data_IF_030957244584
#
_entry.id   IF_030957244584
#
_cell.length_a   1.000
_cell.length_b   1.000
_cell.length_c   1.000
_cell.angle_alpha   90.00
_cell.angle_beta   90.00
_cell.angle_gamma   90.00
#
_symmetry.space_group_name_H-M   'P 1'
#
loop_
_entity.id
_entity.type
_entity.pdbx_description
1 polymer ?
#
# COMPACT_ATOMS: atom_id res chain seq x y z
N UNK A 1 23.58 7.39 -9.48
CA UNK A 1 24.64 8.96 -9.24
C UNK A 1 23.77 9.62 -9.57
N UNK A 2 22.90 10.44 -10.92
CA UNK A 2 22.80 11.42 -11.26
C UNK A 2 21.20 12.10 -10.36
N UNK A 3 20.41 10.83 -10.07
CA UNK A 3 19.07 11.30 -9.49
C UNK A 3 19.22 11.29 -7.74
N UNK A 4 20.92 10.74 -6.97
CA UNK A 4 20.79 11.02 -5.73
C UNK A 4 20.78 12.41 -5.47
N UNK A 5 21.52 13.50 -6.40
CA UNK A 5 21.04 15.18 -6.12
C UNK A 5 19.76 15.31 -6.04
N UNK A 6 19.09 15.58 -6.54
CA UNK A 6 18.12 15.90 -6.73
C UNK A 6 16.98 15.47 -5.42
N UNK A 7 17.39 14.41 -5.42
CA UNK A 7 16.49 13.66 -3.30
C UNK A 7 17.57 14.77 -2.06
N UNK A 8 18.58 14.53 -2.37
CA UNK A 8 19.35 14.75 -1.55
C UNK A 8 18.95 16.47 -1.01
N UNK A 9 18.92 17.40 -2.03
CA UNK A 9 18.64 18.57 -2.17
C UNK A 9 17.32 18.80 -1.80
N UNK A 10 16.28 18.15 -2.30
CA UNK A 10 14.75 18.61 -1.76
C UNK A 10 14.71 17.85 -0.51
N UNK A 11 15.39 17.14 0.15
CA UNK A 11 15.54 16.83 1.64
C UNK A 11 16.21 17.80 2.41
N UNK A 12 17.30 18.65 1.95
CA UNK A 12 17.38 19.72 2.35
C UNK A 12 16.86 21.04 2.73
N UNK A 13 16.68 21.75 1.29
CA UNK A 13 15.04 22.72 1.19
C UNK A 13 14.31 21.99 2.09
N UNK A 14 13.94 21.37 2.37
CA UNK A 14 12.29 20.75 2.87
C UNK A 14 12.78 21.08 4.32
N UNK A 15 13.97 20.25 5.17
CA UNK A 15 14.39 20.69 6.44
C UNK A 15 14.60 21.94 6.50
N UNK A 16 15.20 23.12 5.43
CA UNK A 16 15.53 24.31 5.96
C UNK A 16 14.16 25.94 6.06
N UNK A 17 13.47 25.15 4.92
CA UNK A 17 11.74 25.98 4.96
C UNK A 17 10.97 25.43 6.39
N UNK A 18 11.01 24.15 6.95
CA UNK A 18 10.28 23.72 7.83
C UNK A 18 11.24 23.91 9.57
N UNK A 19 12.62 24.36 8.81
CA UNK A 19 13.05 24.51 10.38
C UNK A 19 12.35 24.94 11.45
N UNK A 20 11.36 26.06 11.70
CA UNK A 20 11.09 26.76 12.68
C UNK A 20 9.82 25.51 13.00
N UNK A 21 9.67 24.63 12.57
CA UNK A 21 8.65 23.93 13.22
C UNK A 21 9.01 22.59 13.34
N UNK A 22 10.46 22.61 13.43
CA UNK A 22 11.97 21.61 14.35
C UNK A 22 11.03 20.44 13.35
N UNK A 23 11.11 20.19 12.40
CA UNK A 23 11.51 18.74 11.30
C UNK A 23 12.01 18.39 11.29
N UNK A 24 12.42 17.05 11.63
CA UNK A 24 13.89 16.10 12.14
C UNK A 24 14.23 15.52 10.61
N UNK A 25 15.37 15.13 10.66
CA UNK A 25 15.96 14.48 9.61
C UNK A 25 15.03 13.07 9.55
N UNK A 26 14.71 12.39 10.57
CA UNK A 26 14.25 10.77 11.29
C UNK A 26 12.53 11.44 10.72
N UNK A 27 11.88 12.04 10.59
CA UNK A 27 10.94 12.42 10.39
C UNK A 27 10.45 12.67 9.09
N UNK A 28 11.13 12.26 8.20
CA UNK A 28 10.87 12.53 6.68
C UNK A 28 11.50 11.01 5.83
N UNK A 29 10.89 10.55 4.88
CA UNK A 29 11.58 10.08 4.03
C UNK A 29 11.02 10.09 2.37
N UNK A 30 12.14 10.09 1.48
CA UNK A 30 11.76 10.20 -0.10
C UNK A 30 12.45 8.91 -0.63
N UNK A 31 11.45 8.44 -1.88
CA UNK A 31 12.27 7.66 -2.82
C UNK A 31 11.18 7.80 -4.01
N UNK A 32 12.35 8.40 -4.95
CA UNK A 32 12.52 8.98 -6.24
C UNK A 32 12.55 7.52 -7.50
N UNK A 33 11.97 7.25 -7.94
CA UNK A 33 11.96 6.27 -9.28
C UNK A 33 11.78 6.59 -10.96
N UNK A 34 12.71 6.87 -11.34
CA UNK A 34 12.75 7.72 -12.73
C UNK A 34 12.34 6.17 -13.87
N UNK A 35 11.57 6.65 -14.26
CA UNK A 35 11.45 4.81 -15.21
C UNK A 35 11.52 5.87 -16.74
N UNK A 36 12.10 7.10 -17.06
CA UNK A 36 12.13 7.52 -18.24
C UNK A 36 13.28 6.38 -19.33
N UNK A 37 13.60 5.36 -18.80
CA UNK A 37 14.35 4.52 -19.33
C UNK A 37 13.86 3.06 -18.61
N UNK A 38 12.60 2.77 -19.04
CA UNK A 38 11.31 1.80 -18.50
C UNK A 38 12.14 0.45 -18.23
N UNK A 39 13.37 -0.27 -19.49
CA UNK A 39 14.35 -1.12 -19.22
C UNK A 39 15.40 -1.00 -18.43
N UNK A 40 15.62 0.07 -17.56
CA UNK A 40 17.01 0.74 -16.98
C UNK A 40 15.93 1.68 -15.94
N UNK A 41 15.10 1.37 -14.91
CA UNK A 41 15.17 2.11 -13.67
C UNK A 41 16.45 2.47 -13.14
N UNK A 42 16.25 3.80 -12.76
CA UNK A 42 16.65 4.33 -11.29
C UNK A 42 16.14 4.57 -9.82
N UNK A 43 17.04 4.24 -9.18
CA UNK A 43 16.46 4.73 -7.95
C UNK A 43 17.31 5.33 -7.34
N UNK A 44 17.18 6.97 -6.19
CA UNK A 44 17.57 7.70 -5.32
C UNK A 44 16.42 7.18 -4.08
N UNK A 45 17.36 6.97 -2.64
CA UNK A 45 16.36 7.57 -1.56
C UNK A 45 17.09 8.48 -0.49
N UNK A 46 16.35 9.08 0.00
CA UNK A 46 16.42 9.45 1.63
C UNK A 46 15.47 8.86 2.55
N UNK A 47 16.57 7.45 3.31
CA UNK A 47 16.08 6.75 4.37
C UNK A 47 14.58 5.74 3.34
N UNK A 48 14.55 5.28 2.08
CA UNK A 48 13.99 4.51 1.59
C UNK A 48 13.80 3.40 2.14
N UNK A 49 14.91 3.19 3.54
CA UNK A 49 14.47 1.29 3.29
C UNK A 49 13.97 1.55 5.14
N UNK A 50 13.18 2.48 5.68
CA UNK A 50 12.75 2.98 6.77
C UNK A 50 11.10 2.86 6.82
N UNK A 51 10.66 1.78 7.76
CA UNK A 51 9.25 1.45 7.47
C UNK A 51 8.47 2.67 7.96
N UNK A 52 7.36 2.94 7.41
CA UNK A 52 6.59 3.83 7.45
C UNK A 52 4.98 3.61 7.69
N UNK A 53 3.93 3.82 8.75
CA UNK A 53 2.44 4.01 8.79
C UNK A 53 2.25 4.35 6.85
N UNK A 54 1.61 3.72 6.14
CA UNK A 54 1.39 4.00 5.33
C UNK A 54 0.31 4.76 5.06
N UNK A 55 -1.01 4.62 6.41
CA UNK A 55 -2.14 5.34 6.44
C UNK A 55 -2.60 4.80 5.29
N UNK A 56 -3.48 5.39 4.45
CA UNK A 56 -4.46 5.16 2.79
C UNK A 56 -3.57 4.45 1.84
N UNK A 57 -2.31 4.79 2.00
CA UNK A 57 -1.07 4.18 1.03
C UNK A 57 -1.48 3.08 0.11
N UNK A 58 -1.84 2.16 1.87
CA UNK A 58 -2.32 0.86 1.87
C UNK A 58 -3.46 0.37 0.97
N UNK A 59 -3.81 1.25 0.25
CA UNK A 59 -5.47 1.03 -0.23
C UNK A 59 -5.44 0.49 -2.09
N UNK A 60 -3.80 1.08 -2.86
CA UNK A 60 -2.91 0.75 -3.13
C UNK A 60 -2.73 -0.73 -3.93
N UNK A 61 -2.37 -1.21 -2.33
CA UNK A 61 -1.79 -2.91 -2.28
C UNK A 61 -3.70 -3.66 -2.92
N UNK A 62 -4.26 -3.06 -2.23
CA UNK A 62 -5.89 -4.12 -2.16
C UNK A 62 -6.45 -3.56 -3.80
N UNK A 63 -6.46 -2.40 -3.97
CA UNK A 63 -6.15 -2.44 -6.24
C UNK A 63 -5.66 -3.13 -6.92
N UNK A 64 -4.37 -3.20 -6.43
CA UNK A 64 -4.01 -4.16 -7.28
C UNK A 64 -3.86 -5.86 -7.40
N UNK A 65 -4.06 -5.95 -5.60
CA UNK A 65 -4.70 -7.42 -6.26
C UNK A 65 -6.14 -7.66 -6.54
N UNK A 66 -7.23 -6.71 -6.83
CA UNK A 66 -8.30 -6.58 -6.99
C UNK A 66 -7.90 -6.70 -8.60
N UNK A 67 -7.23 -5.94 -9.42
CA UNK A 67 -6.82 -5.72 -10.47
C UNK A 67 -6.41 -7.16 -10.82
N UNK A 68 -5.47 -7.74 -10.56
CA UNK A 68 -4.77 -9.49 -11.13
C UNK A 68 -5.44 -10.15 -10.62
N UNK A 69 -6.55 -10.45 -9.76
CA UNK A 69 -7.66 -11.48 -9.48
C UNK A 69 -8.32 -11.14 -10.36
N UNK A 70 -9.08 -10.20 -10.71
CA UNK A 70 -9.88 -9.92 -12.44
C UNK A 70 -8.98 -10.69 -13.53
N UNK A 71 -8.12 -10.24 -13.36
CA UNK A 71 -7.37 -10.64 -14.51
C UNK A 71 -6.96 -12.73 -14.66
N UNK A 72 -6.40 -12.85 -13.52
CA UNK A 72 -6.68 -14.05 -13.08
C UNK A 72 -7.67 -14.84 -13.12
N UNK A 73 -8.86 -14.19 -13.27
CA UNK A 73 -10.37 -15.10 -13.23
C UNK A 73 -10.96 -15.40 -11.84
N UNK A 74 -10.43 -15.14 -10.46
CA UNK A 74 -10.51 -15.46 -9.58
C UNK A 74 -11.50 -14.49 -8.91
N UNK A 75 -12.06 -12.95 -9.17
CA UNK A 75 -12.29 -12.46 -8.72
C UNK A 75 -13.69 -11.50 -9.82
N UNK A 76 -14.62 -11.79 -10.04
CA UNK A 76 -15.82 -11.19 -10.71
C UNK A 76 -15.97 -10.07 -10.95
N UNK A 77 -15.66 -9.13 -11.93
CA UNK A 77 -16.16 -7.77 -12.38
C UNK A 77 -17.44 -7.70 -12.11
N UNK A 78 -17.76 -6.89 -11.14
CA UNK A 78 -19.58 -6.34 -11.01
C UNK A 78 -19.53 -4.87 -10.66
N UNK A 79 -20.54 -4.42 -10.70
CA UNK A 79 -20.93 -3.24 -10.76
C UNK A 79 -20.33 -2.69 -9.44
N UNK A 80 -21.04 -3.34 -8.34
CA UNK A 80 -20.45 -3.07 -7.23
C UNK A 80 -19.03 -3.12 -6.47
N UNK A 81 -18.57 -3.85 -7.06
CA UNK A 81 -16.56 -4.34 -6.99
C UNK A 81 -16.05 -2.49 -7.65
N UNK A 82 -16.54 -2.40 -8.81
CA UNK A 82 -16.19 -1.28 -9.54
C UNK A 82 -15.96 0.09 -8.65
N UNK A 83 -17.44 0.34 -8.38
CA UNK A 83 -18.06 1.39 -7.74
C UNK A 83 -16.87 1.48 -6.24
N UNK A 84 -16.98 0.02 -5.32
CA UNK A 84 -15.89 0.45 -4.22
C UNK A 84 -14.69 0.95 -4.59
N UNK A 85 -13.87 0.10 -5.48
CA UNK A 85 -12.68 0.31 -5.99
C UNK A 85 -12.39 1.52 -6.50
N UNK A 86 -13.57 2.53 -7.13
CA UNK A 86 -13.37 4.32 -7.15
C UNK A 86 -13.81 4.63 -5.86
N UNK A 87 -14.25 4.55 -5.07
CA UNK A 87 -14.77 5.36 -3.86
C UNK A 87 -13.27 5.03 -2.82
N UNK A 88 -12.36 3.49 -3.02
CA UNK A 88 -11.85 3.22 -2.39
C UNK A 88 -10.49 4.55 -2.67
N UNK A 89 -10.33 4.45 -3.91
CA UNK A 89 -9.30 4.81 -4.16
C UNK A 89 -8.89 6.88 -5.04
N UNK A 90 -10.64 7.04 -5.30
CA UNK A 90 -10.68 8.87 -5.74
C UNK A 90 -11.16 9.19 -4.29
N UNK A 91 -12.01 8.39 -3.49
CA UNK A 91 -12.43 9.37 -2.54
C UNK A 91 -11.55 9.24 -0.98
N UNK A 92 -10.67 8.13 -0.97
CA UNK A 92 -10.43 7.19 0.08
C UNK A 92 -10.94 6.62 1.30
N UNK A 93 -12.50 5.78 0.52
CA UNK A 93 -13.48 6.29 2.01
C UNK A 93 -12.56 4.75 2.10
N UNK A 94 -12.92 4.45 3.86
CA UNK A 94 -12.33 3.30 4.71
C UNK A 94 -14.02 2.25 4.64
N UNK A 95 -15.35 2.50 4.28
CA UNK A 95 -16.00 2.05 3.78
C UNK A 95 -16.14 0.89 2.95
N UNK A 96 -15.62 1.33 1.77
CA UNK A 96 -15.20 0.94 0.39
C UNK A 96 -14.17 0.14 0.51
N UNK A 97 -13.34 0.55 1.35
CA UNK A 97 -12.00 -0.35 1.46
C UNK A 97 -12.68 -1.73 2.07
N UNK A 98 -12.88 -1.53 3.35
CA UNK A 98 -13.13 -2.75 4.21
C UNK A 98 -14.30 -3.61 3.81
N UNK A 99 -15.35 -3.36 2.55
CA UNK A 99 -16.25 -3.85 1.51
C UNK A 99 -15.08 -4.90 0.73
N UNK A 100 -14.28 -4.26 0.21
CA UNK A 100 -12.88 -5.17 -0.63
C UNK A 100 -12.40 -5.58 0.04
N UNK A 101 -11.65 -5.07 1.12
CA UNK A 101 -11.13 -6.34 1.78
C UNK A 101 -11.78 -7.72 2.22
N UNK A 102 -13.08 -7.30 2.43
CA UNK A 102 -14.21 -8.73 2.77
C UNK A 102 -14.04 -9.51 1.34
N UNK A 103 -14.24 -8.81 0.35
CA UNK A 103 -14.44 -9.54 -0.53
C UNK A 103 -13.11 -10.02 -1.34
N UNK A 104 -11.83 -9.74 -1.13
CA UNK A 104 -10.81 -10.05 -1.56
C UNK A 104 -10.55 -11.30 -0.71
N UNK A 105 -10.63 -11.45 0.72
CA UNK A 105 -10.18 -12.37 1.38
C UNK A 105 -11.15 -13.44 1.82
N UNK A 106 -12.60 -13.42 1.17
CA UNK A 106 -13.89 -14.09 1.24
C UNK A 106 -13.76 -14.15 2.67
N UNK A 107 -13.77 -12.95 3.62
CA UNK A 107 -13.76 -12.82 5.16
C UNK A 107 -15.03 -11.94 5.14
N UNK A 108 -15.49 -11.36 6.83
CA UNK A 108 -16.23 -10.52 6.87
C UNK A 108 -15.92 -9.63 8.07
N UNK A 109 -16.02 -8.21 7.80
CA UNK A 109 -15.53 -7.87 8.98
C UNK A 109 -17.04 -7.38 9.97
N UNK A 110 -17.82 -8.29 10.29
CA UNK A 110 -19.17 -8.34 10.96
C UNK A 110 -18.91 -8.80 12.79
N UNK A 111 -19.99 -9.59 13.33
CA UNK A 111 -19.23 -9.87 14.26
C UNK A 111 -18.10 -10.45 15.40
N UNK A 112 -18.14 -10.75 16.36
CA UNK A 112 -17.35 -11.15 16.98
C UNK A 112 -17.28 -12.89 16.61
N UNK A 113 -15.96 -13.46 16.59
CA UNK A 113 -15.76 -14.64 16.58
C UNK A 113 -14.87 -15.71 17.25
N UNK A 114 -15.69 -16.99 17.66
CA UNK A 114 -15.02 -17.67 18.33
C UNK A 114 -13.60 -18.08 18.12
N UNK A 115 -12.78 -18.64 19.00
CA UNK A 115 -11.12 -18.28 19.25
C UNK A 115 -10.56 -19.43 17.62
N UNK A 116 -11.30 -20.67 17.22
CA UNK A 116 -11.17 -21.75 16.05
C UNK A 116 -11.66 -20.63 14.70
N UNK A 117 -12.45 -20.32 15.22
CA UNK A 117 -12.52 -19.54 13.46
C UNK A 117 -12.13 -18.10 13.14
N UNK A 118 -11.93 -17.47 14.83
CA UNK A 118 -10.91 -16.23 14.33
C UNK A 118 -9.75 -16.54 13.82
N UNK A 119 -9.18 -17.94 13.80
CA UNK A 119 -7.66 -18.38 13.29
C UNK A 119 -7.58 -18.39 12.08
N UNK A 120 -9.07 -19.17 11.64
CA UNK A 120 -9.21 -19.09 9.89
C UNK A 120 -9.46 -17.83 9.31
N UNK A 121 -10.42 -17.12 9.88
CA UNK A 121 -10.76 -15.65 9.91
C UNK A 121 -8.94 -15.00 9.18
N UNK A 122 -8.61 -15.07 10.55
CA UNK A 122 -6.89 -14.15 10.37
C UNK A 122 -6.20 -15.14 9.04
N UNK A 123 -6.28 -15.77 8.96
CA UNK A 123 -5.49 -17.14 7.73
C UNK A 123 -5.78 -16.37 5.96
N UNK A 124 -7.14 -16.23 6.38
CA UNK A 124 -8.33 -16.16 4.90
C UNK A 124 -7.52 -14.23 5.11
N UNK A 125 -7.84 -13.59 5.45
CA UNK A 125 -7.77 -12.50 5.72
C UNK A 125 -6.15 -11.73 5.26
N UNK A 126 -5.07 -12.38 5.76
CA UNK A 126 -3.96 -12.08 5.48
C UNK A 126 -3.60 -12.73 3.76
N UNK A 127 -4.67 -12.71 2.94
CA UNK A 127 -4.48 -13.16 1.55
C UNK A 127 -3.55 -12.24 0.76
N UNK A 128 -3.67 -10.98 0.78
CA UNK A 128 -3.04 -9.51 0.24
C UNK A 128 -1.57 -9.91 0.89
N UNK A 129 -1.38 -9.87 1.74
CA UNK A 129 0.24 -9.92 1.98
C UNK A 129 0.73 -11.52 1.84
N UNK A 130 -0.05 -12.71 1.67
CA UNK A 130 0.28 -13.80 1.21
C UNK A 130 0.98 -13.68 -0.48
N UNK A 131 0.19 -12.75 -1.02
CA UNK A 131 -0.13 -12.36 -2.58
C UNK A 131 1.62 -11.56 -2.79
N UNK A 132 1.60 -10.24 -1.83
CA UNK A 132 2.77 -9.78 -2.43
C UNK A 132 3.98 -10.42 -1.60
N UNK A 133 4.35 -11.11 -0.83
CA UNK A 133 5.45 -12.37 -0.80
C UNK A 133 5.71 -12.70 -1.68
N UNK A 134 4.77 -13.88 -2.42
CA UNK A 134 4.72 -14.47 -3.67
C UNK A 134 5.57 -13.54 -5.00
N UNK A 135 5.75 -12.32 -5.00
CA UNK A 135 6.53 -11.41 -5.86
C UNK A 135 8.03 -11.11 -5.51
N UNK A 136 8.01 -11.29 -3.81
CA UNK A 136 9.28 -10.78 -3.54
C UNK A 136 8.92 -9.80 -2.86
N UNK A 137 8.34 -9.38 -2.11
CA UNK A 137 7.79 -8.12 -1.16
C UNK A 137 8.19 -8.51 -0.16
N UNK A 138 9.03 -7.92 1.30
CA UNK A 138 9.10 -8.28 2.52
C UNK A 138 9.11 -7.28 3.18
N UNK A 139 8.42 -6.82 4.54
CA UNK A 139 8.63 -6.48 5.50
C UNK A 139 7.17 -5.07 5.29
N UNK A 140 6.44 -5.78 4.55
CA UNK A 140 5.29 -5.26 4.32
C UNK A 140 4.07 -5.66 5.39
N UNK A 141 3.13 -4.50 5.20
CA UNK A 141 1.62 -5.55 6.52
C UNK A 141 0.68 -4.99 5.83
N UNK A 142 0.10 -5.59 4.65
CA UNK A 142 -1.26 -4.59 4.42
C UNK A 142 -2.52 -5.17 5.15
N UNK A 143 -2.47 -6.09 6.26
CA UNK A 143 -3.68 -6.57 7.04
C UNK A 143 -3.42 -5.99 8.11
N UNK A 144 -3.25 -4.60 8.24
CA UNK A 144 -3.32 -3.89 9.91
C UNK A 144 -4.24 -2.85 9.69
#
# INVERSE_FOLDING_TARGET
>A
MAITFPVNEAVRVTLEKFAEKNLQTNELAVTLVDLRHAQQPMQANYRGDVQIYPASVVKLFYLVAAQRWMEDGKLKDTPELRRAMSDMIVHSYNEATHYLVDVLTETTSGPELPPEEMKAWIHKRNAVNRFFTSFGYTNINVNR
#
